data_IF_523424726748
#
_entry.id   IF_523424726748
#
_cell.length_a   1.000
_cell.length_b   1.000
_cell.length_c   1.000
_cell.angle_alpha   90.00
_cell.angle_beta   90.00
_cell.angle_gamma   90.00
#
_symmetry.space_group_name_H-M   'P 1'
#
loop_
_entity.id
_entity.type
_entity.pdbx_description
1 polymer ?
#
# COMPACT_ATOMS: atom_id res chain seq x y z
N UNK A 1 -15.32 23.46 -26.33
CA UNK A 1 -14.95 22.44 -25.74
C UNK A 1 -14.36 21.59 -26.61
N UNK A 2 -13.27 21.25 -26.92
CA UNK A 2 -12.31 20.75 -28.09
C UNK A 2 -11.93 19.44 -27.48
N UNK A 3 -12.78 18.33 -27.87
CA UNK A 3 -12.88 17.08 -27.30
C UNK A 3 -11.27 16.60 -28.02
N UNK A 4 -10.19 16.19 -27.13
CA UNK A 4 -9.24 15.61 -27.70
C UNK A 4 -9.42 14.28 -28.05
N UNK A 5 -8.80 14.32 -29.53
CA UNK A 5 -8.84 12.42 -30.18
C UNK A 5 -8.66 11.37 -29.00
N UNK A 6 -9.06 10.86 -29.04
CA UNK A 6 -9.26 9.30 -28.33
C UNK A 6 -7.62 8.66 -28.65
N UNK A 7 -7.39 8.99 -30.07
CA UNK A 7 -5.72 8.19 -30.21
C UNK A 7 -4.84 8.79 -30.02
N UNK A 8 -4.58 10.23 -29.20
CA UNK A 8 -3.36 10.40 -28.47
C UNK A 8 -3.17 10.02 -27.17
N UNK A 9 -4.53 9.94 -26.23
CA UNK A 9 -4.17 8.94 -25.27
C UNK A 9 -3.70 7.74 -25.15
N UNK A 10 -4.13 7.49 -26.17
CA UNK A 10 -3.60 5.46 -26.57
C UNK A 10 -1.97 5.58 -27.05
N UNK A 11 -2.20 6.72 -27.43
CA UNK A 11 -0.52 6.97 -28.17
C UNK A 11 0.34 7.59 -26.69
N UNK A 12 -0.28 7.90 -25.82
CA UNK A 12 0.71 8.43 -24.64
C UNK A 12 0.68 7.63 -23.74
N UNK A 13 0.22 6.43 -23.97
CA UNK A 13 0.20 5.18 -22.93
C UNK A 13 0.63 4.33 -23.62
N UNK A 14 1.03 3.74 -25.18
CA UNK A 14 1.52 3.39 -25.58
C UNK A 14 3.04 4.09 -25.77
N UNK A 15 3.75 4.55 -25.71
CA UNK A 15 4.98 5.15 -25.50
C UNK A 15 5.19 5.51 -24.18
N UNK A 16 4.65 5.41 -22.91
CA UNK A 16 4.83 4.79 -21.43
C UNK A 16 5.04 3.54 -21.39
N UNK A 17 4.54 2.60 -22.16
CA UNK A 17 4.58 0.94 -21.89
C UNK A 17 5.71 0.54 -22.76
N UNK A 18 6.13 1.50 -23.83
CA UNK A 18 7.69 1.59 -24.51
C UNK A 18 8.73 1.73 -23.75
N UNK A 19 8.71 2.70 -22.94
CA UNK A 19 9.44 3.39 -21.65
C UNK A 19 9.66 2.44 -20.88
N UNK A 20 9.13 2.15 -20.23
CA UNK A 20 8.76 1.33 -18.78
C UNK A 20 9.12 -0.34 -19.72
N UNK A 21 8.74 -0.93 -20.99
CA UNK A 21 9.37 -2.11 -21.56
C UNK A 21 10.71 -1.85 -21.61
N UNK A 22 11.66 -0.97 -22.23
CA UNK A 22 12.83 -0.61 -22.29
C UNK A 22 13.94 -0.52 -21.00
N UNK A 23 13.13 0.28 -19.80
CA UNK A 23 14.06 0.21 -18.72
C UNK A 23 13.80 -1.65 -17.91
N UNK A 24 13.21 -2.15 -18.24
CA UNK A 24 12.78 -3.75 -17.59
C UNK A 24 14.06 -4.58 -18.92
N UNK A 25 14.41 -4.28 -20.17
CA UNK A 25 15.56 -4.69 -20.47
C UNK A 25 16.75 -4.50 -20.37
N UNK A 26 16.92 -2.93 -19.74
CA UNK A 26 17.92 -2.49 -19.39
C UNK A 26 18.43 -2.96 -18.01
N UNK A 27 17.54 -3.45 -16.80
CA UNK A 27 17.58 -3.92 -15.35
C UNK A 27 17.51 -5.54 -15.86
N UNK A 28 16.99 -5.90 -16.68
CA UNK A 28 17.34 -7.77 -16.90
C UNK A 28 19.06 -7.90 -17.44
N UNK A 29 19.33 -6.63 -18.16
CA UNK A 29 20.74 -6.98 -18.72
C UNK A 29 21.78 -7.26 -18.26
N UNK A 30 21.56 -6.54 -16.66
CA UNK A 30 22.92 -6.26 -15.92
C UNK A 30 23.27 -7.44 -15.21
N UNK A 31 22.74 -8.52 -15.62
CA UNK A 31 23.13 -9.94 -14.70
C UNK A 31 24.41 -10.50 -15.21
N UNK A 32 25.17 -10.34 -16.31
CA UNK A 32 25.94 -10.99 -16.93
C UNK A 32 26.95 -10.06 -17.32
N UNK A 33 27.78 -9.82 -16.22
CA UNK A 33 29.27 -8.88 -16.30
C UNK A 33 29.88 -8.72 -14.53
N UNK A 34 30.58 -9.63 -14.33
CA UNK A 34 31.49 -10.01 -13.13
C UNK A 34 32.41 -8.89 -13.47
N UNK A 35 32.07 -7.36 -12.89
CA UNK A 35 33.48 -6.62 -12.35
C UNK A 35 33.45 -5.59 -11.71
N UNK A 36 34.33 -6.26 -11.04
CA UNK A 36 35.24 -5.73 -9.75
C UNK A 36 34.83 -3.89 -9.53
N UNK A 37 34.04 -3.67 -8.67
CA UNK A 37 34.38 -2.33 -7.67
C UNK A 37 34.42 -2.37 -6.85
N UNK A 38 35.87 -2.42 -6.47
CA UNK A 38 36.80 -1.61 -5.47
C UNK A 38 36.63 -0.55 -5.43
N UNK A 39 36.36 0.55 -4.83
CA UNK A 39 36.56 1.49 -4.24
C UNK A 39 35.62 2.34 -3.18
N UNK A 40 36.40 2.00 -2.15
CA UNK A 40 36.36 2.53 -0.41
C UNK A 40 36.97 2.27 0.01
N UNK A 41 38.33 2.03 0.41
CA UNK A 41 39.26 1.68 1.26
C UNK A 41 39.91 2.90 1.42
N UNK A 42 40.12 3.70 2.16
CA UNK A 42 40.98 5.08 2.42
C UNK A 42 41.03 5.64 3.87
N UNK A 43 40.83 5.20 4.99
CA UNK A 43 41.72 6.25 5.96
C UNK A 43 41.53 5.14 7.16
N UNK A 44 43.06 5.28 7.61
CA UNK A 44 43.39 4.92 8.86
C UNK A 44 44.09 3.30 9.39
N UNK A 45 45.17 3.22 9.43
CA UNK A 45 46.37 2.32 9.70
C UNK A 45 45.63 2.20 11.09
N UNK A 46 45.71 0.76 11.96
CA UNK A 46 46.40 0.34 13.05
C UNK A 46 46.89 -1.55 12.83
N UNK A 47 47.81 -1.60 12.90
CA UNK A 47 47.87 -3.54 13.57
C UNK A 47 47.25 -3.72 14.66
N UNK A 48 46.94 -4.50 13.86
CA UNK A 48 45.82 -5.72 15.21
C UNK A 48 45.86 -6.75 14.41
N UNK A 49 46.20 -8.26 14.67
CA UNK A 49 45.70 -9.27 14.25
C UNK A 49 44.65 -9.81 15.28
N UNK A 50 43.40 -9.62 14.16
CA UNK A 50 42.14 -9.87 14.70
C UNK A 50 42.04 -11.21 13.38
N UNK A 51 41.53 -12.31 14.11
CA UNK A 51 41.11 -14.02 13.49
C UNK A 51 39.80 -13.60 12.97
N UNK A 52 39.56 -13.57 11.78
CA UNK A 52 38.23 -13.26 11.28
C UNK A 52 37.50 -14.56 11.87
N UNK A 53 36.22 -14.01 13.08
CA UNK A 53 35.17 -15.25 13.21
C UNK A 53 34.21 -15.13 12.00
N UNK A 54 34.19 -16.35 11.42
CA UNK A 54 33.20 -16.61 10.51
C UNK A 54 32.07 -15.99 10.42
N UNK A 55 31.39 -14.79 9.55
CA UNK A 55 30.69 -14.51 9.75
C UNK A 55 28.98 -15.74 9.01
N UNK A 56 27.99 -16.14 10.15
CA UNK A 56 27.10 -16.96 9.49
C UNK A 56 26.74 -16.80 8.00
N UNK A 57 26.61 -17.68 6.93
CA UNK A 57 25.73 -18.12 5.88
C UNK A 57 24.78 -17.48 5.46
N UNK A 58 24.25 -16.33 5.45
CA UNK A 58 22.36 -16.09 5.57
C UNK A 58 21.90 -16.52 4.23
N UNK A 59 22.46 -17.73 3.91
CA UNK A 59 22.43 -18.11 2.09
C UNK A 59 20.99 -18.85 2.00
N UNK A 60 20.20 -19.69 3.14
CA UNK A 60 19.12 -20.30 2.19
C UNK A 60 17.75 -20.49 3.27
N UNK A 61 17.96 -19.29 4.15
CA UNK A 61 16.27 -18.63 5.24
C UNK A 61 16.08 -17.69 4.08
N UNK A 62 16.90 -17.00 3.49
CA UNK A 62 16.28 -15.49 3.08
C UNK A 62 15.66 -15.79 1.96
N UNK A 63 15.16 -16.45 0.62
CA UNK A 63 14.66 -16.07 -0.32
C UNK A 63 13.54 -16.80 -0.01
N UNK A 64 13.38 -18.17 0.55
CA UNK A 64 11.79 -18.35 1.24
C UNK A 64 11.09 -17.30 1.81
N UNK A 65 11.94 -16.74 2.66
CA UNK A 65 11.21 -15.81 3.76
C UNK A 65 10.86 -14.02 3.04
N UNK A 66 11.73 -13.89 1.46
CA UNK A 66 11.17 -12.85 0.33
C UNK A 66 10.21 -12.87 -0.29
N UNK A 67 10.10 -14.27 -0.58
CA UNK A 67 8.93 -14.70 -1.58
C UNK A 67 7.51 -14.54 -0.58
N UNK A 68 7.98 -14.47 0.97
CA UNK A 68 6.42 -14.95 1.91
C UNK A 68 6.18 -13.20 2.12
N UNK A 69 7.08 -12.33 2.00
CA UNK A 69 6.77 -10.77 2.25
C UNK A 69 6.25 -10.12 0.61
N UNK A 70 6.65 -10.57 -0.21
CA UNK A 70 6.30 -10.39 -1.66
C UNK A 70 5.16 -10.93 -1.37
N UNK A 71 4.33 -12.01 -0.99
CA UNK A 71 3.26 -12.67 -1.24
C UNK A 71 2.39 -12.00 -0.26
N UNK A 72 2.77 -11.50 0.70
CA UNK A 72 1.88 -10.92 1.75
C UNK A 72 1.64 -9.39 1.66
N UNK A 73 2.45 -8.69 0.83
CA UNK A 73 2.36 -7.42 -0.24
C UNK A 73 1.39 -7.37 -1.26
N UNK A 74 1.62 -8.49 -2.08
CA UNK A 74 0.80 -9.03 -3.07
C UNK A 74 -0.79 -8.61 -2.79
N UNK A 75 -1.41 -9.68 -1.27
CA UNK A 75 -2.50 -9.35 -0.73
C UNK A 75 -3.37 -7.69 -0.64
N UNK A 76 -2.19 -7.12 -0.04
CA UNK A 76 -2.21 -6.14 0.39
C UNK A 76 -2.88 -5.13 -0.72
N UNK A 77 -1.85 -5.33 -2.14
CA UNK A 77 -2.31 -4.92 -3.57
C UNK A 77 -3.53 -5.39 -3.95
N UNK A 78 -3.91 -6.04 -3.90
CA UNK A 78 -4.84 -6.93 -4.31
C UNK A 78 -6.77 -5.85 -3.36
N UNK A 79 -6.33 -5.30 -2.26
CA UNK A 79 -7.55 -4.83 -1.39
C UNK A 79 -7.60 -3.57 -2.16
N UNK A 80 -6.20 -2.70 -2.31
CA UNK A 80 -5.80 -1.16 -3.02
C UNK A 80 -6.36 -1.15 -4.36
N UNK A 81 -5.81 -2.19 -4.98
CA UNK A 81 -5.90 -2.17 -6.56
C UNK A 81 -7.55 -2.38 -6.94
N UNK A 82 -8.15 -3.30 -6.21
CA UNK A 82 -9.93 -3.59 -6.09
C UNK A 82 -10.45 -1.88 -5.71
N UNK A 83 -10.19 -1.51 -4.74
CA UNK A 83 -10.89 -0.33 -4.13
C UNK A 83 -10.75 0.62 -5.47
N UNK A 84 -9.39 1.09 -5.42
CA UNK A 84 -8.97 1.97 -6.66
C UNK A 84 -10.00 1.92 -7.92
N UNK A 85 -9.74 0.34 -8.37
CA UNK A 85 -10.33 -0.10 -9.82
C UNK A 85 -11.69 0.37 -9.90
N UNK A 86 -12.77 -0.38 -8.72
CA UNK A 86 -14.02 0.06 -9.08
C UNK A 86 -14.20 1.80 -8.38
N UNK A 87 -13.98 2.13 -7.56
CA UNK A 87 -13.76 3.64 -7.22
C UNK A 87 -14.15 4.57 -8.74
N UNK A 88 -12.41 4.24 -9.43
CA UNK A 88 -12.29 5.25 -11.46
C UNK A 88 -13.38 4.80 -12.09
N UNK A 89 -13.64 3.51 -11.76
CA UNK A 89 -13.81 2.93 -13.37
C UNK A 89 -14.87 1.49 -13.33
N UNK A 90 -15.47 1.48 -11.73
CA UNK A 90 -16.78 0.52 -11.91
C UNK A 90 -16.38 -0.45 -11.62
N UNK A 91 -15.45 -0.98 -11.77
CA UNK A 91 -15.61 -2.87 -12.02
C UNK A 91 -14.28 -3.26 -11.66
N UNK A 92 -13.90 -4.20 -11.59
CA UNK A 92 -13.00 -5.11 -10.48
C UNK A 92 -11.80 -5.48 -11.46
N UNK A 93 -10.52 -5.88 -10.86
CA UNK A 93 -9.07 -6.68 -11.33
C UNK A 93 -9.53 -7.56 -12.38
N UNK A 94 -9.28 -7.17 -13.70
CA UNK A 94 -8.88 -8.52 -14.94
C UNK A 94 -8.87 -9.84 -13.95
N UNK A 95 -9.54 -10.97 -14.39
CA UNK A 95 -9.41 -12.28 -13.51
C UNK A 95 -8.21 -12.77 -13.69
N UNK A 96 -7.02 -12.46 -15.15
CA UNK A 96 -6.17 -12.83 -14.95
C UNK A 96 -5.19 -12.74 -14.14
N UNK A 97 -5.70 -11.49 -13.20
CA UNK A 97 -4.68 -10.77 -11.93
C UNK A 97 -4.90 -11.28 -10.69
N UNK A 98 -5.67 -12.45 -10.78
CA UNK A 98 -6.41 -12.65 -9.13
C UNK A 98 -6.34 -14.31 -8.87
N UNK A 99 -5.79 -14.80 -9.67
CA UNK A 99 -5.22 -16.28 -9.38
C UNK A 99 -4.18 -16.49 -9.28
N UNK A 100 -3.85 -17.64 -8.64
CA UNK A 100 -2.78 -17.99 -7.60
C UNK A 100 -3.12 -19.71 -6.77
N UNK A 101 -2.26 -19.42 -5.79
CA UNK A 101 -1.33 -20.23 -4.81
C UNK A 101 -2.67 -19.86 -3.67
N UNK A 102 -3.46 -20.84 -2.74
CA UNK A 102 -4.18 -20.70 -1.92
C UNK A 102 -5.64 -20.30 -2.36
N UNK A 103 -6.37 -19.84 -1.50
CA UNK A 103 -7.84 -19.71 -1.76
C UNK A 103 -8.33 -18.32 -2.69
N UNK A 104 -8.90 -18.85 -4.00
CA UNK A 104 -9.60 -17.53 -4.29
C UNK A 104 -10.34 -17.29 -3.84
N UNK A 105 -10.71 -15.60 -3.77
CA UNK A 105 -11.77 -15.25 -3.02
C UNK A 105 -12.76 -14.66 -3.83
N UNK A 106 -13.55 -13.91 -3.51
CA UNK A 106 -14.83 -12.58 -4.83
C UNK A 106 -14.67 -11.35 -3.80
N UNK A 107 -14.90 -10.20 -4.54
CA UNK A 107 -14.63 -9.01 -3.45
C UNK A 107 -16.65 -8.48 -3.22
N UNK A 108 -16.51 -8.50 -2.05
CA UNK A 108 -17.76 -7.73 -1.44
C UNK A 108 -18.05 -6.14 -1.91
N UNK A 109 -18.83 -5.84 -2.76
CA UNK A 109 -19.17 -4.24 -2.57
C UNK A 109 -18.00 -3.91 -3.56
N UNK A 110 -17.94 -2.16 -3.52
CA UNK A 110 -17.09 -1.63 -4.85
C UNK A 110 -18.36 -1.04 -5.96
N UNK A 111 -17.91 0.41 -6.20
CA UNK A 111 -18.87 1.11 -6.97
C UNK A 111 -17.67 2.16 -7.42
N UNK A 112 -18.64 3.00 -8.68
CA UNK A 112 -17.52 3.98 -9.42
C UNK A 112 -18.55 4.63 -8.34
N UNK A 113 -17.39 6.09 -7.94
CA UNK A 113 -17.21 7.38 -7.64
C UNK A 113 -18.05 7.92 -8.42
N UNK A 114 -19.18 9.02 -8.07
CA UNK A 114 -20.10 10.10 -9.02
C UNK A 114 -18.92 11.17 -8.74
N UNK A 115 -17.87 11.61 -9.32
CA UNK A 115 -17.03 12.56 -8.44
C UNK A 115 -17.35 13.65 -9.60
N UNK A 116 -17.57 14.48 -8.33
CA UNK A 116 -17.41 15.95 -9.01
C UNK A 116 -16.09 16.85 -8.89
N UNK A 117 -15.50 16.46 -8.28
CA UNK A 117 -13.61 17.10 -8.38
C UNK A 117 -13.18 16.49 -9.99
N UNK A 118 -13.21 17.40 -11.06
CA UNK A 118 -12.09 17.04 -11.99
C UNK A 118 -10.68 16.00 -11.43
N UNK A 119 -10.19 16.34 -10.56
CA UNK A 119 -9.17 16.59 -10.24
C UNK A 119 -8.67 15.21 -9.56
N UNK A 120 -9.67 15.09 -8.64
CA UNK A 120 -9.53 14.15 -7.61
C UNK A 120 -10.28 12.68 -8.85
N UNK A 121 -11.20 13.05 -9.58
CA UNK A 121 -11.07 11.74 -10.85
C UNK A 121 -10.24 11.49 -11.36
N UNK A 122 -9.09 12.47 -11.79
CA UNK A 122 -7.93 12.23 -12.15
C UNK A 122 -6.93 11.38 -11.81
N UNK A 123 -6.36 11.77 -10.31
CA UNK A 123 -5.94 11.06 -9.30
C UNK A 123 -6.86 9.77 -8.88
N UNK A 124 -8.06 9.62 -8.94
CA UNK A 124 -8.42 8.00 -8.76
C UNK A 124 -7.78 7.30 -10.17
N UNK A 125 -8.13 7.37 -11.20
CA UNK A 125 -7.69 7.03 -12.25
C UNK A 125 -6.11 6.69 -12.11
N UNK A 126 -5.44 7.51 -12.06
CA UNK A 126 -3.75 7.42 -11.62
C UNK A 126 -3.47 6.30 -10.46
N UNK A 127 -4.17 6.45 -9.34
CA UNK A 127 -3.69 5.75 -8.76
C UNK A 127 -4.25 3.95 -9.15
N UNK A 128 -5.04 3.89 -9.38
CA UNK A 128 -5.98 2.46 -10.16
C UNK A 128 -4.94 1.64 -11.01
N UNK A 129 -4.45 3.02 -12.09
CA UNK A 129 -3.59 2.18 -12.61
C UNK A 129 -2.02 1.63 -12.14
N UNK A 130 -1.53 2.54 -11.24
CA UNK A 130 -0.53 1.99 -10.63
C UNK A 130 -0.49 0.48 -9.67
N UNK A 131 -1.76 1.04 -8.90
CA UNK A 131 -2.10 -0.41 -7.79
C UNK A 131 -2.21 -1.60 -8.64
N UNK A 132 -3.41 -1.23 -9.92
CA UNK A 132 -2.90 -2.68 -10.88
C UNK A 132 -1.80 -2.78 -11.47
N UNK A 133 -0.89 -1.71 -11.87
CA UNK A 133 0.50 -2.42 -12.01
C UNK A 133 1.66 -2.94 -10.67
N UNK A 134 1.52 -2.49 -9.48
CA UNK A 134 1.77 -3.08 -8.48
C UNK A 134 1.65 -4.96 -8.09
N UNK A 135 -0.06 -4.97 -8.42
CA UNK A 135 -0.57 -6.23 -8.61
C UNK A 135 0.46 -7.23 -9.87
N UNK A 136 0.62 -6.62 -11.17
CA UNK A 136 1.06 -7.42 -12.00
C UNK A 136 2.47 -7.32 -11.89
N UNK A 137 3.64 -5.84 -11.18
CA UNK A 137 4.86 -6.86 -11.03
C UNK A 137 4.90 -7.80 -10.05
N UNK A 138 4.20 -7.69 -8.05
CA UNK A 138 4.60 -8.76 -7.86
C UNK A 138 3.84 -10.16 -8.13
N UNK A 139 3.30 -10.19 -9.10
CA UNK A 139 2.94 -11.58 -9.61
C UNK A 139 3.71 -12.16 -10.40
N UNK A 140 4.76 -11.03 -11.39
CA UNK A 140 5.50 -11.30 -12.04
C UNK A 140 6.79 -12.15 -11.83
N UNK A 141 7.10 -11.17 -10.47
CA UNK A 141 8.58 -11.54 -9.42
C UNK A 141 8.16 -12.63 -9.18
N UNK A 142 6.72 -13.23 -8.38
CA UNK A 142 6.86 -14.30 -7.86
C UNK A 142 6.60 -14.94 -8.76
N UNK A 143 5.90 -15.18 -9.72
CA UNK A 143 5.81 -16.60 -11.20
C UNK A 143 4.77 -17.41 -10.43
N UNK A 144 4.88 -18.67 -10.54
CA UNK A 144 4.05 -19.45 -10.14
C UNK A 144 3.73 -19.68 -8.37
N UNK A 145 4.70 -18.94 -8.08
CA UNK A 145 4.45 -18.90 -6.64
C UNK A 145 3.42 -17.90 -6.02
N UNK A 146 2.81 -17.01 -6.71
CA UNK A 146 1.91 -15.54 -6.27
C UNK A 146 1.13 -16.57 -5.77
N UNK A 147 0.02 -15.85 -4.68
CA UNK A 147 -1.18 -16.25 -4.38
C UNK A 147 -2.02 -15.88 -4.76
N UNK A 148 -3.04 -16.32 -4.94
CA UNK A 148 -4.50 -16.14 -5.89
C UNK A 148 -4.63 -14.98 -4.89
N UNK A 149 -5.90 -13.79 -5.17
CA UNK A 149 -6.73 -12.80 -4.25
C UNK A 149 -7.81 -13.63 -3.50
N UNK A 150 -7.65 -13.12 -2.38
CA UNK A 150 -8.19 -13.48 -1.17
C UNK A 150 -9.52 -12.97 -1.28
N UNK A 151 -10.91 -13.90 -0.43
CA UNK A 151 -11.98 -13.27 -0.35
C UNK A 151 -11.40 -11.24 0.59
N UNK A 152 -12.72 -10.32 -0.41
CA UNK A 152 -12.33 -8.49 -0.27
C UNK A 152 -13.55 -8.31 0.36
N UNK A 153 -13.52 -7.15 1.17
CA UNK A 153 -14.79 -6.71 1.56
C UNK A 153 -14.01 -5.11 1.31
N UNK A 154 -14.97 -4.80 0.40
CA UNK A 154 -14.50 -3.28 0.36
C UNK A 154 -16.19 -2.19 0.50
N UNK A 155 -17.30 -3.53 0.73
CA UNK A 155 -18.26 -2.29 1.12
C UNK A 155 -18.93 -1.01 1.91
N UNK A 156 -19.42 -0.41 1.26
CA UNK A 156 -19.52 0.40 1.72
C UNK A 156 -21.29 0.72 2.73
N UNK A 157 -21.89 -0.49 2.77
CA UNK A 157 -22.91 -0.85 3.37
C UNK A 157 -23.02 -1.15 4.61
N UNK A 158 -24.09 -1.45 5.12
CA UNK A 158 -24.35 -1.15 6.98
C UNK A 158 -23.69 -2.38 7.49
N UNK A 159 -23.29 -3.53 6.79
CA UNK A 159 -22.40 -4.41 7.05
C UNK A 159 -20.72 -4.43 6.59
N UNK A 160 -20.66 -3.33 5.89
CA UNK A 160 -19.16 -3.65 4.94
C UNK A 160 -18.01 -2.92 6.24
N UNK A 161 -16.75 -3.29 5.67
CA UNK A 161 -15.89 -3.45 6.66
C UNK A 161 -15.14 -1.64 6.41
N UNK A 162 -15.43 -0.99 5.69
CA UNK A 162 -15.52 0.57 5.68
C UNK A 162 -16.67 1.45 6.42
N UNK A 163 -17.81 0.81 6.72
CA UNK A 163 -18.20 0.99 7.65
C UNK A 163 -18.37 0.43 8.59
N UNK A 164 -17.56 -0.42 9.19
CA UNK A 164 -17.22 -1.00 10.23
C UNK A 164 -15.97 -0.34 10.55
N UNK A 165 -15.27 0.07 10.20
CA UNK A 165 -14.33 1.12 10.31
C UNK A 165 -14.10 2.60 10.87
N UNK A 166 -15.12 3.00 9.59
CA UNK A 166 -15.85 4.44 10.05
C UNK A 166 -16.67 4.32 11.92
N UNK A 167 -17.13 3.31 12.11
CA UNK A 167 -17.80 3.56 13.24
C UNK A 167 -16.39 3.27 14.30
N UNK A 168 -15.76 2.36 14.04
CA UNK A 168 -14.63 1.79 15.31
C UNK A 168 -13.80 3.53 15.29
N UNK A 169 -13.95 4.66 14.50
CA UNK A 169 -12.80 5.92 14.51
C UNK A 169 -14.13 6.72 14.44
N UNK A 170 -15.23 6.42 15.16
CA UNK A 170 -15.79 7.51 15.37
C UNK A 170 -16.25 8.51 14.42
N UNK A 171 -15.92 8.14 13.13
CA UNK A 171 -16.23 9.09 12.07
C UNK A 171 -17.70 8.96 11.67
N UNK A 172 -18.30 7.78 11.58
CA UNK A 172 -20.12 8.05 12.35
C UNK A 172 -20.47 7.26 13.20
N UNK A 173 -21.71 7.13 13.90
CA UNK A 173 -22.17 7.10 14.81
C UNK A 173 -22.49 5.34 15.33
N UNK A 174 -22.33 4.91 15.75
CA UNK A 174 -22.96 3.56 15.83
C UNK A 174 -23.83 2.71 15.02
N UNK A 175 -25.07 3.40 14.64
CA UNK A 175 -25.93 2.73 13.73
C UNK A 175 -26.01 3.59 12.29
N UNK A 176 -24.69 4.48 12.40
CA UNK A 176 -24.19 5.28 10.55
C UNK A 176 -24.10 4.13 10.07
N UNK A 177 -24.02 4.90 8.17
CA UNK A 177 -22.90 4.32 7.56
C UNK A 177 -21.90 5.05 6.89
N UNK A 178 -20.73 4.31 6.52
CA UNK A 178 -19.71 5.27 5.54
C UNK A 178 -19.86 4.54 4.36
N UNK A 179 -19.89 5.42 2.90
CA UNK A 179 -19.74 4.20 1.73
C UNK A 179 -18.76 5.27 1.18
N UNK A 180 -17.59 4.49 0.97
CA UNK A 180 -16.04 5.78 0.51
C UNK A 180 -16.54 5.69 -1.38
N UNK A 181 -17.46 5.67 -1.47
CA UNK A 181 -18.07 5.68 -2.79
C UNK A 181 -19.22 6.65 -3.60
N UNK A 182 -19.60 7.41 -2.05
CA UNK A 182 -21.14 8.00 -1.96
C UNK A 182 -20.39 9.52 -2.83
N UNK A 183 -18.95 10.06 -2.92
CA UNK A 183 -18.70 11.39 -3.27
C UNK A 183 -17.29 11.33 -2.86
N UNK A 184 -16.78 12.46 -3.54
CA UNK A 184 -15.17 13.03 -3.42
C UNK A 184 -14.68 12.55 -2.28
N UNK A 185 -15.15 13.48 -0.92
CA UNK A 185 -14.61 13.48 0.28
C UNK A 185 -14.67 11.91 0.79
N UNK A 186 -15.65 11.47 0.70
CA UNK A 186 -15.78 9.60 1.23
C UNK A 186 -14.90 9.21 0.28
N UNK A 187 -14.30 8.90 -1.07
CA UNK A 187 -13.34 8.15 -1.49
C UNK A 187 -12.08 8.86 -0.79
N UNK A 188 -11.57 10.16 -0.75
CA UNK A 188 -10.49 10.41 -0.39
C UNK A 188 -9.97 9.50 1.26
N UNK A 189 -11.44 9.93 2.28
CA UNK A 189 -10.82 9.23 3.67
C UNK A 189 -10.78 7.84 3.48
N UNK A 190 -11.42 6.93 2.42
CA UNK A 190 -11.36 5.65 2.25
C UNK A 190 -9.96 5.45 1.73
N UNK A 191 -9.64 6.16 0.73
CA UNK A 191 -8.15 5.91 0.19
C UNK A 191 -7.00 6.44 1.29
N UNK A 192 -7.27 7.26 2.29
CA UNK A 192 -6.31 7.63 3.11
C UNK A 192 -6.31 6.84 4.31
N UNK A 193 -7.50 5.97 4.20
CA UNK A 193 -7.18 5.00 5.19
C UNK A 193 -6.25 3.86 5.01
N UNK A 194 -5.51 3.07 3.92
CA UNK A 194 -4.98 2.59 3.14
C UNK A 194 -3.26 3.07 2.83
N UNK A 195 -3.74 4.19 1.98
CA UNK A 195 -2.54 4.54 1.47
C UNK A 195 -1.28 4.89 2.50
N UNK A 196 -1.19 5.46 3.55
CA UNK A 196 -0.78 6.02 5.07
C UNK A 196 0.03 4.09 5.34
N UNK A 197 -1.24 2.88 5.85
CA UNK A 197 -0.44 2.14 5.85
C UNK A 197 0.16 1.43 4.80
N UNK A 198 -0.02 1.68 3.46
CA UNK A 198 0.91 0.94 2.23
C UNK A 198 2.71 1.14 2.74
N UNK A 199 2.42 2.69 3.02
CA UNK A 199 3.82 3.30 2.85
C UNK A 199 4.48 2.85 4.13
N UNK A 200 4.07 2.86 5.22
CA UNK A 200 4.42 2.18 6.84
C UNK A 200 4.93 0.69 6.22
N UNK A 201 4.63 0.18 5.53
CA UNK A 201 4.12 -1.52 5.26
C UNK A 201 5.57 -2.00 4.44
N UNK A 202 5.83 -1.26 3.14
CA UNK A 202 7.09 -1.21 2.37
C UNK A 202 7.91 -0.92 3.58
N UNK A 203 8.46 0.31 3.95
CA UNK A 203 9.49 0.68 4.76
C UNK A 203 9.84 -0.23 5.81
N UNK A 204 8.46 -1.03 6.29
CA UNK A 204 8.84 -2.38 7.15
C UNK A 204 9.37 -3.20 6.83
N UNK A 205 8.92 -3.45 5.43
CA UNK A 205 9.37 -4.63 4.42
C UNK A 205 10.68 -4.50 4.47
N UNK A 206 11.61 -3.66 4.48
CA UNK A 206 12.82 -3.18 3.60
C UNK A 206 14.28 -3.65 4.55
N UNK A 207 13.76 -3.91 5.62
CA UNK A 207 15.30 -4.48 6.40
C UNK A 207 15.11 -5.70 6.75
N UNK A 208 13.69 -6.83 6.07
CA UNK A 208 13.32 -8.43 6.33
C UNK A 208 13.48 -8.73 4.84
N UNK A 209 13.98 -8.10 3.82
CA UNK A 209 14.24 -8.01 2.48
C UNK A 209 16.04 -8.41 2.53
N UNK A 210 16.13 -9.92 1.39
CA UNK A 210 17.28 -10.46 1.28
C UNK A 210 17.99 -9.99 -0.02
N UNK A 211 16.99 -9.96 -0.94
CA UNK A 211 17.42 -9.76 -2.40
C UNK A 211 17.12 -8.04 -2.75
N UNK A 212 18.74 -8.07 -3.11
CA UNK A 212 18.71 -6.04 -3.72
C UNK A 212 17.67 -6.04 -4.87
N UNK A 213 17.46 -7.27 -5.44
CA UNK A 213 16.40 -6.29 -6.39
C UNK A 213 15.16 -6.01 -6.20
N UNK A 214 14.99 -6.94 -5.06
CA UNK A 214 13.24 -7.20 -4.19
C UNK A 214 13.51 -5.75 -3.56
N UNK A 215 14.54 -5.32 -2.86
CA UNK A 215 14.52 -4.19 -2.27
C UNK A 215 14.39 -3.22 -2.99
N UNK A 216 15.21 -3.06 -4.17
CA UNK A 216 15.11 -2.20 -5.17
C UNK A 216 13.39 -1.91 -5.52
N UNK A 217 12.88 -2.53 -5.78
CA UNK A 217 11.62 -2.41 -6.25
C UNK A 217 10.74 -2.29 -4.88
N UNK A 218 10.77 -3.27 -4.49
CA UNK A 218 10.18 -2.70 -2.96
C UNK A 218 10.05 -0.99 -2.41
N UNK A 219 11.45 -0.45 -2.70
CA UNK A 219 11.12 1.00 -2.77
C UNK A 219 11.03 1.84 -3.50
N UNK A 220 10.87 1.23 -4.53
CA UNK A 220 10.07 1.94 -6.31
C UNK A 220 8.82 2.14 -5.48
N UNK A 221 8.23 0.82 -4.94
CA UNK A 221 6.43 0.92 -4.64
C UNK A 221 6.45 1.24 -4.01
N UNK A 222 7.07 1.82 -2.42
CA UNK A 222 7.20 2.51 -1.52
C UNK A 222 7.43 4.31 -1.84
N UNK A 223 8.25 4.41 -3.23
CA UNK A 223 8.21 5.75 -3.23
C UNK A 223 6.06 5.82 -4.31
N UNK A 224 6.43 5.08 -4.43
CA UNK A 224 4.44 5.47 -5.45
C UNK A 224 3.42 5.48 -4.23
N UNK A 225 3.67 4.65 -3.53
CA UNK A 225 2.66 5.01 -2.16
C UNK A 225 2.52 6.18 -1.69
N UNK A 226 4.13 6.69 -1.47
CA UNK A 226 3.98 7.85 -0.63
C UNK A 226 3.44 9.32 -1.28
N UNK A 227 3.63 8.78 -2.85
CA UNK A 227 3.06 10.17 -3.68
C UNK A 227 1.67 9.79 -3.28
N UNK A 228 1.12 8.49 -3.54
CA UNK A 228 -0.12 8.59 -3.32
C UNK A 228 -0.52 8.81 -1.92
N UNK A 229 -0.34 8.92 -0.84
CA UNK A 229 -0.58 9.26 0.56
C UNK A 229 -0.58 11.00 0.73
N UNK A 230 0.69 11.49 0.22
CA UNK A 230 1.01 12.64 0.13
C UNK A 230 -0.52 13.23 -0.56
N UNK A 231 -0.67 12.88 -1.99
CA UNK A 231 -1.81 13.07 -2.81
C UNK A 231 -3.04 13.29 -1.96
N UNK A 232 -3.66 12.27 -1.64
CA UNK A 232 -4.62 12.21 -0.68
C UNK A 232 -4.50 13.13 0.33
N UNK A 233 -3.48 13.15 1.27
CA UNK A 233 -3.57 13.83 2.55
C UNK A 233 -3.54 15.75 2.29
N UNK A 234 -2.84 15.65 1.04
CA UNK A 234 -2.68 17.38 0.34
C UNK A 234 -3.82 17.97 -0.07
N UNK A 235 -5.25 16.75 -0.57
CA UNK A 235 -6.30 16.72 -0.92
C UNK A 235 -7.86 17.17 -0.32
N UNK A 236 -7.33 16.17 1.14
CA UNK A 236 -8.25 16.19 2.14
C UNK A 236 -7.96 17.64 3.21
N UNK A 237 -6.40 17.94 3.32
CA UNK A 237 -6.00 18.97 3.79
C UNK A 237 -6.36 20.49 3.33
N UNK A 238 -6.51 20.48 1.77
CA UNK A 238 -7.10 21.77 0.88
C UNK A 238 -8.58 21.83 1.76
N UNK A 239 -9.32 20.60 0.76
CA UNK A 239 -10.61 20.64 1.53
C UNK A 239 -11.27 20.87 2.87
N UNK A 240 -9.96 20.17 3.79
CA UNK A 240 -10.47 20.77 5.12
C UNK A 240 -10.31 21.47 6.22
N UNK A 241 -9.50 22.86 5.16
CA UNK A 241 -9.70 23.82 5.32
C UNK A 241 -10.92 24.78 5.24
N UNK A 242 -11.99 24.23 4.53
CA UNK A 242 -13.01 25.15 4.33
C UNK A 242 -14.17 24.44 4.86
N UNK A 243 -13.52 22.97 5.13
CA UNK A 243 -14.59 22.15 6.06
C UNK A 243 -13.97 21.55 7.07
N UNK A 244 -14.20 21.82 8.31
CA UNK A 244 -13.29 21.63 9.09
C UNK A 244 -13.17 19.92 9.94
N UNK A 245 -14.75 19.26 9.50
CA UNK A 245 -15.54 18.08 9.39
C UNK A 245 -14.01 16.94 9.67
N UNK A 246 -14.04 17.48 7.63
CA UNK A 246 -12.79 16.70 6.96
C UNK A 246 -11.19 16.70 7.77
N UNK A 247 -10.66 17.48 8.62
CA UNK A 247 -9.72 17.69 9.15
C UNK A 247 -9.70 16.98 10.22
N UNK A 248 -11.15 16.77 11.21
CA UNK A 248 -11.73 15.90 12.14
C UNK A 248 -11.42 14.64 11.83
N UNK A 249 -11.85 14.47 10.59
CA UNK A 249 -12.45 12.79 9.91
C UNK A 249 -11.31 12.05 9.94
N UNK A 250 -10.16 13.07 9.18
CA UNK A 250 -8.80 12.18 9.02
C UNK A 250 -7.93 11.91 10.39
N UNK A 251 -8.27 12.95 11.26
CA UNK A 251 -7.84 12.70 12.37
C UNK A 251 -8.25 11.73 13.16
N UNK A 252 -9.44 11.50 13.09
CA UNK A 252 -10.35 9.99 13.58
C UNK A 252 -10.01 8.64 13.34
N UNK A 253 -9.70 8.45 12.16
CA UNK A 253 -9.61 7.16 10.84
C UNK A 253 -7.70 7.43 11.63
N UNK A 254 -6.43 8.51 11.43
CA UNK A 254 -5.42 7.96 12.14
C UNK A 254 -5.49 7.69 13.59
N UNK A 255 -6.26 8.41 14.57
CA UNK A 255 -6.05 7.71 15.90
C UNK A 255 -6.78 6.27 16.31
N UNK A 256 -7.65 5.91 15.14
CA UNK A 256 -7.98 4.42 15.42
C UNK A 256 -6.93 3.34 14.66
N UNK A 257 -6.27 3.94 13.35
CA UNK A 257 -5.57 3.29 13.19
C UNK A 257 -4.66 2.73 14.33
N UNK A 258 -3.83 3.82 15.13
CA UNK A 258 -2.86 3.57 16.35
C UNK A 258 -3.74 2.98 17.13
N UNK A 259 -4.78 3.16 17.11
CA UNK A 259 -6.03 2.05 18.44
C UNK A 259 -5.53 0.76 18.19
N UNK A 260 -5.31 0.09 16.91
CA UNK A 260 -5.66 -1.43 16.07
C UNK A 260 -4.18 -1.77 16.31
N UNK A 261 -3.13 -1.48 16.03
CA UNK A 261 -2.20 -1.21 15.54
C UNK A 261 -0.56 -1.31 16.90
N UNK A 262 -0.93 -0.69 18.40
CA UNK A 262 -0.43 -0.53 19.50
C UNK A 262 -0.40 0.69 19.79
N UNK A 263 0.30 0.79 20.93
CA UNK A 263 0.46 1.78 21.50
C UNK A 263 1.74 2.91 21.22
N UNK A 264 2.64 2.83 20.42
CA UNK A 264 3.10 3.84 19.76
C UNK A 264 2.54 4.65 18.47
N UNK A 265 2.88 5.77 18.51
CA UNK A 265 1.82 6.93 18.07
C UNK A 265 2.83 7.03 16.04
N UNK A 266 2.72 6.04 15.58
CA UNK A 266 2.97 6.48 14.19
C UNK A 266 1.83 6.75 13.05
N UNK A 267 0.67 6.99 13.74
CA UNK A 267 -0.59 7.24 12.94
C UNK A 267 -0.57 8.90 12.80
N UNK A 268 -0.28 9.52 12.13
CA UNK A 268 -0.49 10.76 12.26
C UNK A 268 -1.92 11.93 11.85
N UNK A 269 -2.97 12.57 12.00
CA UNK A 269 -3.46 13.47 11.27
C UNK A 269 -3.32 14.24 10.27
N UNK A 270 -4.25 14.62 9.38
CA UNK A 270 -3.01 15.72 8.47
C UNK A 270 -3.01 16.90 9.05
N UNK A 271 -3.01 17.45 10.54
CA UNK A 271 -3.20 18.86 10.57
C UNK A 271 -4.09 18.99 11.20
N UNK A 272 -4.06 20.74 11.31
CA UNK A 272 -5.13 21.12 11.77
C UNK A 272 -5.75 22.51 10.82
N UNK A 273 -6.58 23.65 11.26
CA UNK A 273 -6.67 24.04 10.08
C UNK A 273 -5.13 25.34 9.97
N UNK A 274 -4.75 25.79 10.74
CA UNK A 274 -3.30 26.26 10.67
C UNK A 274 -1.78 25.79 10.80
N UNK A 275 -1.51 24.13 10.66
CA UNK A 275 -0.62 23.71 10.59
C UNK A 275 -0.94 22.62 10.02
N UNK A 276 -0.44 22.35 8.61
CA UNK A 276 -0.61 21.09 7.73
C UNK A 276 0.22 20.34 8.33
N UNK A 277 0.19 18.42 8.12
CA UNK A 277 0.99 17.54 8.17
C UNK A 277 0.28 16.65 7.21
N UNK A 278 1.26 16.78 6.39
CA UNK A 278 1.63 15.87 4.59
C UNK A 278 2.25 15.00 4.73
N UNK A 279 3.19 15.02 5.41
CA UNK A 279 4.12 13.92 5.56
C UNK A 279 4.25 12.97 6.51
N UNK A 280 3.71 12.12 7.28
CA UNK A 280 3.59 12.20 8.75
C UNK A 280 5.46 11.02 9.26
N UNK A 281 6.18 11.77 10.07
CA UNK A 281 7.53 10.99 9.79
C UNK A 281 8.02 11.55 11.82
N UNK A 282 8.63 10.88 11.64
CA UNK A 282 9.68 10.70 12.87
C UNK A 282 10.54 12.11 13.16
N UNK A 283 10.87 12.63 14.51
CA UNK A 283 11.85 13.52 14.66
C UNK A 283 12.87 13.91 13.80
N UNK A 284 12.84 12.97 13.20
CA UNK A 284 14.46 12.72 11.85
C UNK A 284 13.75 13.05 10.58
N UNK A 285 12.43 13.22 10.57
CA UNK A 285 12.00 13.62 9.15
C UNK A 285 11.67 12.22 8.21
N UNK A 286 11.60 10.79 9.39
CA UNK A 286 11.53 9.69 8.50
C UNK A 286 10.15 9.24 8.55
N UNK A 287 9.15 8.59 7.51
CA UNK A 287 8.22 7.73 7.32
C UNK A 287 8.11 6.72 8.46
N UNK A 288 7.27 6.68 8.98
CA UNK A 288 6.90 5.22 10.37
C UNK A 288 7.43 3.92 9.18
N UNK A 289 7.40 2.91 9.89
CA UNK A 289 7.47 1.30 9.40
C UNK A 289 6.19 0.77 10.36
N UNK A 290 5.82 -0.25 10.08
CA UNK A 290 4.75 -1.19 10.94
C UNK A 290 5.77 -2.88 10.16
N UNK A 291 5.16 -3.48 11.28
CA UNK A 291 5.47 -4.93 11.05
C UNK A 291 4.40 -5.64 10.64
N UNK A 292 4.31 -6.75 9.46
CA UNK A 292 3.05 -7.33 9.04
C UNK A 292 2.35 -7.70 9.84
N UNK A 293 2.44 -7.59 11.24
CA UNK A 293 1.17 -7.73 12.27
C UNK A 293 0.43 -6.93 12.10
N UNK A 294 1.31 -5.75 12.67
CA UNK A 294 0.64 -4.50 12.67
C UNK A 294 -0.42 -3.94 11.38
N UNK A 295 -0.04 -4.26 10.14
CA UNK A 295 -0.57 -4.42 8.94
C UNK A 295 -1.82 -5.09 9.13
N UNK A 296 -1.52 -5.94 9.60
CA UNK A 296 -2.60 -6.75 9.42
C UNK A 296 -4.26 -6.57 10.75
N UNK A 297 -3.13 -6.21 11.77
CA UNK A 297 -4.28 -5.25 12.73
C UNK A 297 -5.39 -4.32 12.20
N UNK A 298 -4.70 -3.83 11.21
CA UNK A 298 -5.20 -2.21 10.35
C UNK A 298 -6.59 -3.05 9.83
N UNK A 299 -5.80 -3.80 8.48
CA UNK A 299 -6.69 -4.31 7.61
C UNK A 299 -7.71 -5.49 8.17
N UNK A 300 -7.53 -5.98 9.40
CA UNK A 300 -8.62 -6.99 9.94
C UNK A 300 -9.47 -6.35 10.71
N UNK A 301 -9.04 -5.16 11.23
CA UNK A 301 -9.86 -4.17 12.16
C UNK A 301 -9.98 -4.45 13.29
N UNK A 302 -8.72 -5.69 13.69
CA UNK A 302 -8.96 -6.44 15.28
C UNK A 302 -7.08 -5.71 15.47
N UNK A 303 -7.34 -5.72 16.98
CA UNK A 303 -6.14 -5.44 17.58
C UNK A 303 -5.17 -7.13 18.36
N UNK A 304 -6.12 -7.91 18.39
CA UNK A 304 -5.96 -9.44 18.57
C UNK A 304 -5.34 -9.96 17.54
N UNK A 305 -4.56 -11.02 17.82
CA UNK A 305 -4.10 -11.72 17.00
C UNK A 305 -4.72 -12.64 16.56
N UNK A 306 -5.50 -12.32 15.17
CA UNK A 306 -6.39 -13.44 14.85
C UNK A 306 -5.62 -13.21 13.10
N UNK A 307 -6.08 -14.65 12.46
CA UNK A 307 -6.33 -15.19 10.81
C UNK A 307 -7.12 -14.14 9.68
N UNK A 308 -8.06 -13.15 10.39
CA UNK A 308 -9.01 -12.86 9.35
C UNK A 308 -10.15 -11.60 10.31
N UNK A 309 -10.30 -11.11 9.49
CA UNK A 309 -11.31 -9.86 9.85
C UNK A 309 -11.46 -8.57 8.81
N UNK A 310 -12.32 -8.07 9.03
CA UNK A 310 -12.57 -6.58 8.07
C UNK A 310 -12.76 -6.94 6.88
N UNK A 311 -11.60 -6.22 6.39
CA UNK A 311 -11.49 -6.14 4.75
C UNK A 311 -10.82 -7.58 4.25
N UNK A 312 -10.65 -8.78 4.75
CA UNK A 312 -10.12 -9.56 5.06
C UNK A 312 -10.90 -10.98 5.26
N UNK A 313 -12.18 -11.14 5.01
CA UNK A 313 -12.98 -11.73 6.37
C UNK A 313 -12.76 -13.09 6.12
N UNK A 314 -12.13 -13.78 5.56
CA UNK A 314 -11.58 -14.93 5.58
C UNK A 314 -10.09 -15.15 5.55
N UNK A 315 -9.49 -14.07 5.89
CA UNK A 315 -8.09 -13.65 6.13
C UNK A 315 -7.02 -13.77 4.44
N UNK A 316 -6.01 -13.18 4.52
CA UNK A 316 -4.64 -13.19 3.81
C UNK A 316 -4.45 -14.66 2.85
N UNK A 317 -3.99 -14.73 2.01
CA UNK A 317 -3.06 -15.71 1.75
C UNK A 317 -1.75 -16.13 1.74
N UNK A 318 -1.13 -17.06 1.72
CA UNK A 318 0.72 -16.93 1.52
C UNK A 318 0.81 -17.73 3.48
N UNK A 319 2.35 -17.02 3.69
CA UNK A 319 2.49 -17.23 4.73
C UNK A 319 2.25 -16.77 6.42
N UNK A 320 2.16 -15.51 5.59
CA UNK A 320 1.74 -14.45 6.85
C UNK A 320 0.52 -14.03 6.72
N UNK A 321 0.01 -14.43 7.93
CA UNK A 321 -1.85 -14.37 8.18
C UNK A 321 -1.80 -14.27 8.91
N UNK A 322 -1.36 -13.76 10.07
CA UNK A 322 -2.06 -13.72 11.85
C UNK A 322 -1.57 -11.98 12.43
N UNK A 323 -2.02 -11.46 12.88
CA UNK A 323 -2.20 -10.17 13.33
C UNK A 323 -1.41 -9.88 14.73
N UNK A 324 -1.13 -8.66 14.94
CA UNK A 324 0.15 -8.88 16.25
C UNK A 324 -1.25 -8.68 17.35
N UNK A 325 -1.00 -9.28 19.01
CA UNK A 325 -1.33 -8.70 19.98
C UNK A 325 -1.13 -7.50 20.00
N UNK A 326 -1.78 -6.12 20.15
CA UNK A 326 -1.40 -5.09 19.77
C UNK A 326 -2.43 -4.36 21.20
N UNK A 327 -3.05 -5.15 21.87
CA UNK A 327 -3.80 -4.84 23.27
C UNK A 327 -3.43 -4.76 24.75
#
# INVERSE_FOLDING_TARGET
>A
MTDLPTDTVLDAIAARRAERRNFLRYAGGAAASAGTLSLLAACGGDNGTATPTPTPSATATSIAADGDVLNFALNLEYLEAQFYSFAAFGQALAAGLTTGVGTAGTVTGGAQVPFSDPLVAQYAREIALDEAQHVTFLRTVLGSAAVAMPAINIAGDATGAFTAAARAAGVVGPSGTFNPYADDVSFLLGAYLFEDVGVSAYKGAAPVLGNKTYIEAAAGILAAESYHAGLIRSVLYRKGIDANTILTNARLISDARDTLDGGTDIDQGIGDATTANIVPTDTNGIVYSRSTGQVLNVVYLNKAAVGSGGFFPSGINGNIRTSAASG
#
